data_IF_590819209910
#
_entry.id   IF_590819209910
#
_cell.length_a   1.000
_cell.length_b   1.000
_cell.length_c   1.000
_cell.angle_alpha   90.00
_cell.angle_beta   90.00
_cell.angle_gamma   90.00
#
_symmetry.space_group_name_H-M   'P 1'
#
loop_
_entity.id
_entity.type
_entity.pdbx_description
1 polymer ?
#
# COMPACT_ATOMS: atom_id res chain seq x y z
N UNK A 1 7.88 17.70 8.77
CA UNK A 1 7.51 16.93 8.00
C UNK A 1 6.24 16.30 7.58
N UNK A 2 6.07 15.85 6.74
CA UNK A 2 4.27 15.58 5.87
C UNK A 2 4.26 14.34 7.50
N UNK A 3 5.59 13.30 6.72
CA UNK A 3 5.76 11.94 7.47
C UNK A 3 5.65 11.87 9.21
N UNK A 4 6.16 13.16 9.53
CA UNK A 4 6.13 13.30 11.20
C UNK A 4 4.76 13.14 11.41
N UNK A 5 3.97 14.44 10.71
CA UNK A 5 2.61 14.44 11.15
C UNK A 5 1.59 13.47 11.21
N UNK A 6 1.91 12.55 9.99
CA UNK A 6 1.06 11.00 9.72
C UNK A 6 1.50 10.30 10.92
N UNK A 7 2.57 10.03 11.45
CA UNK A 7 3.17 9.24 12.32
C UNK A 7 2.19 9.71 13.69
N UNK A 8 2.37 10.57 14.01
CA UNK A 8 1.54 11.52 15.30
C UNK A 8 0.17 11.45 15.21
N UNK A 9 -0.66 11.18 13.48
CA UNK A 9 -1.60 11.32 14.30
C UNK A 9 -1.97 9.66 13.85
N UNK A 10 -1.38 8.36 13.25
CA UNK A 10 -1.16 7.07 13.52
C UNK A 10 -1.37 7.06 14.88
N UNK A 11 -0.48 7.26 15.63
CA UNK A 11 -0.33 6.89 16.95
C UNK A 11 -1.69 7.28 17.82
N UNK A 12 -2.02 8.19 17.60
CA UNK A 12 -3.37 9.00 18.44
C UNK A 12 -4.71 7.75 18.25
N UNK A 13 -4.76 7.31 16.77
CA UNK A 13 -5.09 6.52 16.56
C UNK A 13 -5.49 5.38 17.43
N UNK A 14 -4.26 4.60 17.66
CA UNK A 14 -3.96 3.93 18.22
C UNK A 14 -4.18 3.78 19.49
N UNK A 15 -3.92 4.79 20.41
CA UNK A 15 -4.57 5.24 21.71
C UNK A 15 -5.91 4.69 21.84
N UNK A 16 -7.08 5.57 21.04
CA UNK A 16 -8.57 5.35 20.88
C UNK A 16 -9.52 4.09 20.93
N UNK A 17 -9.01 2.92 21.08
CA UNK A 17 -9.18 1.29 20.97
C UNK A 17 -10.48 1.40 19.98
N UNK A 18 -10.20 1.92 18.87
CA UNK A 18 -12.23 1.61 18.11
C UNK A 18 -12.21 0.36 17.46
N UNK A 19 -12.96 -0.29 17.42
CA UNK A 19 -13.39 -1.02 16.78
C UNK A 19 -13.12 -1.45 15.43
N UNK A 20 -13.54 -0.55 14.67
CA UNK A 20 -13.29 0.38 13.13
C UNK A 20 -12.33 0.85 13.49
N UNK A 21 -11.23 1.34 12.45
CA UNK A 21 -10.37 1.87 12.11
C UNK A 21 -10.33 2.27 10.37
N UNK A 22 -10.06 3.65 10.15
CA UNK A 22 -9.95 3.61 8.04
C UNK A 22 -8.64 4.90 8.54
N UNK A 23 -8.02 4.44 7.31
CA UNK A 23 -7.03 4.97 7.10
C UNK A 23 -6.76 5.47 5.69
N UNK A 24 -7.05 6.48 5.38
CA UNK A 24 -7.10 7.22 3.91
C UNK A 24 -5.99 7.68 3.55
N UNK A 25 -5.00 6.96 2.71
CA UNK A 25 -4.05 7.07 2.47
C UNK A 25 -2.90 7.99 3.35
N UNK A 26 -3.16 7.48 4.45
CA UNK A 26 -1.93 8.01 5.70
C UNK A 26 -0.72 7.14 5.39
N UNK A 27 -0.34 6.52 4.59
CA UNK A 27 0.57 6.09 4.60
C UNK A 27 1.83 6.33 3.66
N UNK A 28 1.19 7.29 2.66
CA UNK A 28 1.61 7.95 1.53
C UNK A 28 2.86 8.58 1.38
N UNK A 29 2.70 9.58 2.39
CA UNK A 29 3.87 10.07 2.87
C UNK A 29 4.85 9.93 3.51
N UNK A 30 5.20 8.54 4.05
CA UNK A 30 5.96 7.76 4.45
C UNK A 30 7.21 7.18 3.60
N UNK A 31 8.01 6.35 3.89
CA UNK A 31 9.04 6.00 3.60
C UNK A 31 8.33 4.65 3.17
N UNK A 32 8.88 3.31 2.41
CA UNK A 32 8.44 2.15 2.56
C UNK A 32 9.06 1.47 3.80
N UNK A 33 10.64 1.10 4.42
CA UNK A 33 11.08 0.64 5.78
C UNK A 33 9.93 1.19 6.84
N UNK A 34 9.11 2.87 6.74
CA UNK A 34 8.63 3.34 8.07
C UNK A 34 6.92 3.17 7.82
N UNK A 35 6.76 2.58 6.81
CA UNK A 35 5.39 2.23 6.18
C UNK A 35 5.33 1.05 6.93
N UNK A 36 5.98 -0.23 6.25
CA UNK A 36 6.63 -1.22 6.83
C UNK A 36 6.13 -1.31 8.30
N UNK A 37 7.20 -0.88 9.17
CA UNK A 37 7.09 -0.80 10.33
C UNK A 37 5.73 -0.48 11.00
N UNK A 38 5.00 0.38 10.94
CA UNK A 38 3.51 0.77 11.03
C UNK A 38 2.90 -0.09 10.41
N UNK A 39 2.66 -0.56 9.52
CA UNK A 39 1.51 -1.84 9.41
C UNK A 39 1.73 -2.90 10.15
N UNK A 40 2.74 -3.47 10.69
CA UNK A 40 3.25 -4.23 11.59
C UNK A 40 2.81 -4.45 12.54
N UNK A 41 3.10 -3.08 13.30
CA UNK A 41 2.97 -2.48 14.20
C UNK A 41 1.18 -2.46 14.54
N UNK A 42 0.54 -1.66 13.77
CA UNK A 42 -0.87 -2.12 13.21
C UNK A 42 -1.80 -3.14 13.52
N UNK A 43 -0.92 -4.44 12.82
CA UNK A 43 -1.53 -5.95 12.53
C UNK A 43 -1.53 -5.97 14.25
N UNK A 44 -0.09 -6.07 14.67
CA UNK A 44 0.28 -6.51 16.52
C UNK A 44 -0.64 -6.09 17.24
N UNK A 45 -1.20 -4.81 17.60
CA UNK A 45 -2.22 -4.09 18.28
C UNK A 45 -3.29 -4.19 18.14
N UNK A 46 -4.05 -4.30 16.98
CA UNK A 46 -5.11 -4.50 16.34
C UNK A 46 -6.11 -5.73 15.90
N UNK A 47 -5.59 -6.76 16.42
CA UNK A 47 -5.98 -8.07 15.86
C UNK A 47 -6.77 -8.45 15.88
N UNK A 48 -7.82 -7.77 16.44
CA UNK A 48 -8.98 -7.67 16.76
C UNK A 48 -10.45 -6.72 15.90
N UNK A 49 -9.73 -5.55 15.83
CA UNK A 49 -10.08 -4.83 14.90
C UNK A 49 -10.50 -4.73 13.59
N UNK A 50 -11.49 -3.76 13.02
CA UNK A 50 -11.32 -4.15 11.98
C UNK A 50 -11.12 -2.73 11.06
N UNK A 51 -9.82 -2.94 9.99
CA UNK A 51 -8.79 -2.17 9.44
C UNK A 51 -9.69 -1.83 8.33
N UNK A 52 -9.88 -0.24 7.69
CA UNK A 52 -10.15 -0.22 6.18
C UNK A 52 -9.03 0.52 5.79
N UNK A 53 -8.26 0.31 4.48
CA UNK A 53 -6.69 0.85 4.34
C UNK A 53 -7.31 1.67 2.80
N UNK A 54 -7.33 2.95 2.23
CA UNK A 54 -7.40 3.96 1.39
C UNK A 54 -6.32 3.93 0.46
N UNK A 55 -5.70 2.81 -0.36
CA UNK A 55 -5.02 3.35 -0.67
C UNK A 55 -4.46 3.45 -2.41
N UNK A 56 -3.80 3.76 -3.13
CA UNK A 56 -3.53 3.70 -4.40
C UNK A 56 -2.51 2.97 -4.87
N UNK A 57 -1.53 2.61 -3.62
CA UNK A 57 -0.35 1.68 -3.72
C UNK A 57 -0.52 -0.33 -3.45
N UNK A 58 -0.44 -0.75 -4.53
CA UNK A 58 -0.39 -2.33 -4.45
C UNK A 58 0.40 -2.70 -3.54
N UNK A 59 1.63 -1.97 -3.34
CA UNK A 59 2.65 -2.63 -2.01
C UNK A 59 1.82 -3.01 -0.70
N UNK A 60 0.72 -1.85 -0.28
CA UNK A 60 0.27 -1.49 0.79
C UNK A 60 -0.90 -2.45 0.59
N UNK A 61 -1.87 -2.41 -0.33
CA UNK A 61 -3.01 -3.51 -0.48
C UNK A 61 -2.85 -4.97 -0.34
N UNK A 62 -1.89 -5.53 -0.97
CA UNK A 62 -1.38 -6.70 -1.10
C UNK A 62 -1.64 -7.29 0.41
N UNK A 63 -1.07 -7.16 1.60
CA UNK A 63 -1.53 -7.59 3.00
C UNK A 63 -2.95 -7.60 3.45
N UNK A 64 -4.54 -6.87 2.52
CA UNK A 64 -5.42 -6.98 3.02
C UNK A 64 -6.48 -8.12 3.39
N UNK A 65 -7.16 -8.88 4.30
CA UNK A 65 -7.78 -9.50 3.96
C UNK A 65 -8.46 -9.57 2.77
N UNK A 66 -8.92 -8.47 2.14
CA UNK A 66 -9.80 -8.04 1.26
C UNK A 66 -9.90 -6.94 0.76
N UNK A 67 -9.97 -6.99 -0.35
CA UNK A 67 -9.80 -5.88 -1.19
C UNK A 67 -10.66 -5.42 -2.24
N UNK A 68 -11.63 -4.05 -1.74
CA UNK A 68 -12.42 -3.75 -2.80
C UNK A 68 -11.57 -2.74 -4.25
N UNK A 69 -12.48 -2.57 -5.00
CA UNK A 69 -11.77 -1.69 -6.10
C UNK A 69 -12.83 -1.22 -6.71
N UNK A 70 -13.20 0.38 -6.67
CA UNK A 70 -14.04 1.57 -6.77
C UNK A 70 -13.68 1.87 -8.05
N UNK A 71 -14.68 2.11 -8.87
CA UNK A 71 -14.39 2.72 -10.21
C UNK A 71 -15.93 3.80 -10.42
N UNK A 72 -15.90 4.82 -10.73
CA UNK A 72 -16.68 5.73 -10.93
C UNK A 72 -18.21 5.38 -9.71
N UNK A 73 -17.87 5.49 -8.43
CA UNK A 73 -18.92 5.66 -7.48
C UNK A 73 -19.43 4.22 -7.53
N UNK A 74 -18.62 2.83 -8.00
CA UNK A 74 -19.25 1.79 -7.83
C UNK A 74 -18.44 0.74 -7.72
N UNK A 75 -18.31 -0.80 -6.74
CA UNK A 75 -17.83 -1.60 -7.10
C UNK A 75 -17.83 -2.42 -7.85
N UNK A 76 -16.26 -2.26 -8.49
CA UNK A 76 -15.72 -2.81 -9.89
C UNK A 76 -15.29 -4.44 -9.50
N UNK A 77 -15.16 -4.61 -8.77
CA UNK A 77 -14.64 -6.28 -8.05
C UNK A 77 -13.84 -6.61 -6.95
N UNK A 78 -14.22 -7.28 -6.16
CA UNK A 78 -13.58 -7.52 -5.15
C UNK A 78 -12.89 -9.32 -4.79
N UNK A 79 -12.17 -9.11 -3.39
CA UNK A 79 -11.28 -10.13 -3.94
C UNK A 79 -10.20 -10.30 -2.67
N UNK A 80 -9.22 -11.33 -2.93
CA UNK A 80 -7.92 -11.11 -2.39
C UNK A 80 -7.10 -10.62 -3.37
N UNK A 81 -5.65 -9.78 -2.99
CA UNK A 81 -4.55 -9.58 -3.68
C UNK A 81 -4.71 -10.85 -5.11
N UNK A 82 -4.52 -11.85 -4.39
CA UNK A 82 -4.28 -13.13 -5.55
C UNK A 82 -5.43 -13.45 -6.31
N UNK A 83 -6.67 -13.32 -6.11
CA UNK A 83 -7.79 -13.42 -6.96
C UNK A 83 -8.13 -12.44 -8.05
N UNK A 84 -7.83 -10.98 -7.09
CA UNK A 84 -7.29 -10.02 -8.37
C UNK A 84 -6.57 -9.94 -9.56
N UNK A 85 -5.40 -10.12 -9.17
CA UNK A 85 -4.34 -10.28 -10.01
C UNK A 85 -4.35 -11.58 -11.22
N UNK A 86 -5.07 -12.78 -10.39
CA UNK A 86 -5.37 -13.76 -11.64
C UNK A 86 -6.65 -13.37 -12.49
N UNK A 87 -7.16 -12.25 -12.52
CA UNK A 87 -8.06 -12.57 -13.72
C UNK A 87 -8.00 -10.86 -14.25
N UNK A 88 -8.86 -10.76 -15.43
CA UNK A 88 -8.08 -9.39 -15.79
C UNK A 88 -9.46 -8.23 -15.28
N UNK A 89 -8.87 -7.15 -15.07
CA UNK A 89 -9.96 -6.03 -14.21
C UNK A 89 -8.61 -5.18 -14.09
N UNK A 90 -9.34 -4.23 -13.36
CA UNK A 90 -8.96 -2.77 -13.35
C UNK A 90 -7.74 -3.11 -11.73
N UNK A 91 -7.65 -3.82 -11.04
CA UNK A 91 -6.81 -4.15 -10.26
C UNK A 91 -5.71 -4.76 -10.64
N UNK A 92 -5.31 -5.67 -11.94
CA UNK A 92 -4.61 -6.22 -12.46
C UNK A 92 -3.64 -5.36 -13.36
N UNK A 93 -4.40 -4.15 -14.42
CA UNK A 93 -3.68 -3.26 -14.67
C UNK A 93 -3.11 -2.36 -14.00
N UNK A 94 -3.38 -1.79 -13.02
CA UNK A 94 -3.21 -1.24 -12.23
C UNK A 94 -1.66 -1.89 -11.45
N UNK A 95 -1.58 -3.19 -11.01
CA UNK A 95 -0.54 -4.13 -10.47
C UNK A 95 0.70 -4.25 -11.52
N UNK A 96 0.34 -4.16 -12.75
CA UNK A 96 1.15 -4.33 -13.92
C UNK A 96 2.21 -3.10 -13.89
N UNK A 97 1.07 -1.90 -14.11
CA UNK A 97 1.66 -0.30 -14.10
C UNK A 97 2.80 -0.15 -13.10
N UNK A 98 2.54 -0.48 -11.78
CA UNK A 98 3.26 0.22 -10.57
C UNK A 98 4.34 -1.26 -10.58
N UNK A 99 4.24 -2.56 -10.52
CA UNK A 99 5.32 -3.13 -11.08
C UNK A 99 6.49 -3.29 -12.04
N UNK A 100 5.65 -2.44 -13.07
CA UNK A 100 6.60 -2.18 -14.44
C UNK A 100 7.76 -0.89 -14.28
N UNK A 101 6.51 0.00 -13.55
CA UNK A 101 7.45 0.82 -12.81
C UNK A 101 8.65 0.84 -11.74
N UNK A 102 8.65 -0.02 -10.92
CA UNK A 102 9.66 -0.79 -9.83
C UNK A 102 10.76 -1.25 -10.91
N UNK A 103 10.61 -2.06 -11.55
CA UNK A 103 11.21 -2.47 -12.47
C UNK A 103 11.91 -1.96 -13.43
N UNK A 104 11.50 -0.58 -13.90
CA UNK A 104 12.18 0.72 -14.48
C UNK A 104 13.01 1.48 -13.49
N UNK A 105 12.74 1.26 -11.97
CA UNK A 105 13.64 2.55 -11.04
C UNK A 105 15.11 1.24 -10.71
N UNK A 106 14.74 0.37 -10.83
CA UNK A 106 15.96 -0.62 -10.74
C UNK A 106 16.55 -0.70 -11.16
N UNK A 107 16.16 -0.51 -12.63
CA UNK A 107 17.34 -0.31 -13.83
C UNK A 107 17.74 1.10 -14.14
N UNK A 108 17.39 1.93 -13.64
CA UNK A 108 17.77 3.36 -13.56
C UNK A 108 19.04 3.38 -12.39
N UNK A 109 18.91 2.72 -11.26
CA UNK A 109 19.73 2.81 -10.53
C UNK A 109 20.86 1.57 -10.59
N UNK A 110 20.53 0.71 -11.64
CA UNK A 110 21.66 -0.33 -11.93
C UNK A 110 22.76 0.53 -13.24
N UNK A 111 21.91 1.13 -13.72
CA UNK A 111 22.79 2.12 -14.78
C UNK A 111 23.67 3.31 -13.81
N UNK A 112 23.05 3.65 -13.31
CA UNK A 112 23.79 4.62 -12.41
C UNK A 112 25.19 4.19 -11.48
N UNK A 113 24.71 2.60 -11.21
CA UNK A 113 26.01 2.31 -10.60
C UNK A 113 27.10 1.56 -11.52
N UNK A 114 26.92 1.58 -12.57
CA UNK A 114 27.56 0.54 -13.40
C UNK A 114 27.36 1.49 -14.77
N UNK A 115 27.77 2.74 -14.50
CA UNK A 115 27.75 3.53 -16.38
C UNK A 115 28.34 3.17 -16.88
N UNK A 116 29.87 2.89 -16.86
CA UNK A 116 30.74 2.33 -17.61
C UNK A 116 30.35 1.02 -18.72
N UNK A 117 29.35 0.16 -17.95
CA UNK A 117 29.43 -0.96 -18.51
C UNK A 117 28.53 -1.10 -19.30
N UNK A 118 27.63 -0.01 -19.63
CA UNK A 118 26.75 -0.20 -20.99
C UNK A 118 27.88 -0.35 -22.28
N UNK A 119 27.93 -0.82 -22.64
CA UNK A 119 28.14 -1.34 -23.90
C UNK A 119 27.95 -1.69 -24.52
#
# INVERSE_FOLDING_TARGET
SGGQKQRVAIARMLTQNAPVMIFDDSLSAVDAETDAKIRKQLKEKMGNATTILISHRITTLMQADQILVLDNGKVADIGTHEELISRKGIYQDIYQIQMNNADRELLKQADSEHPTESR
#
